data_IF_106692124486
#
_entry.id   IF_106692124486
#
_cell.length_a   1.000
_cell.length_b   1.000
_cell.length_c   1.000
_cell.angle_alpha   90.00
_cell.angle_beta   90.00
_cell.angle_gamma   90.00
#
_symmetry.space_group_name_H-M   'P 1'
#
loop_
_entity.id
_entity.type
_entity.pdbx_description
1 polymer ?
#
# COMPACT_ATOMS: atom_id res chain seq x y z
N UNK A 1 52.33 -14.84 -6.71
CA UNK A 1 51.44 -14.47 -5.48
C UNK A 1 50.59 -13.48 -5.59
N UNK A 2 49.31 -13.81 -6.11
CA UNK A 2 47.97 -13.61 -6.25
C UNK A 2 47.24 -13.51 -5.22
N UNK A 3 46.70 -12.53 -4.65
CA UNK A 3 46.25 -12.42 -3.57
C UNK A 3 44.71 -12.36 -3.74
N UNK A 4 43.97 -13.78 -3.64
CA UNK A 4 42.69 -13.85 -3.97
C UNK A 4 41.63 -12.76 -2.82
N UNK A 5 41.27 -11.99 -3.58
CA UNK A 5 40.14 -10.98 -2.13
C UNK A 5 38.94 -11.72 -3.21
N UNK A 6 38.64 -12.40 -2.41
CA UNK A 6 36.30 -12.40 -2.80
C UNK A 6 35.58 -11.56 -1.76
N UNK A 7 35.83 -10.29 -2.52
CA UNK A 7 34.94 -9.64 -2.05
C UNK A 7 33.56 -10.64 -1.44
N UNK A 8 33.28 -10.82 -0.43
CA UNK A 8 31.60 -11.56 -0.11
C UNK A 8 30.81 -10.65 -0.23
N UNK A 9 30.09 -11.48 -1.42
CA UNK A 9 28.38 -10.50 -2.19
C UNK A 9 28.00 -10.28 -0.48
N UNK A 10 27.34 -9.49 0.04
CA UNK A 10 26.68 -9.70 1.00
C UNK A 10 25.50 -9.91 0.35
N UNK A 11 24.86 -10.58 0.32
CA UNK A 11 23.32 -11.64 -0.24
C UNK A 11 22.70 -11.56 1.27
N UNK A 12 21.79 -10.95 1.66
CA UNK A 12 21.31 -10.56 2.57
C UNK A 12 20.15 -12.16 3.12
N UNK A 13 20.55 -12.84 4.12
CA UNK A 13 19.73 -14.49 4.23
C UNK A 13 17.76 -13.98 4.09
N UNK A 14 17.96 -15.02 3.30
CA UNK A 14 16.25 -15.02 2.97
C UNK A 14 15.43 -15.61 3.94
N UNK A 15 14.28 -15.13 3.84
CA UNK A 15 13.07 -15.37 4.94
C UNK A 15 13.11 -15.26 5.67
N UNK A 16 13.04 -16.09 6.98
CA UNK A 16 12.54 -15.78 8.60
C UNK A 16 14.04 -15.13 9.42
N UNK A 17 14.92 -15.89 8.37
CA UNK A 17 16.32 -16.14 9.03
C UNK A 17 17.08 -14.05 8.70
N UNK A 18 16.80 -13.56 7.51
CA UNK A 18 16.95 -12.22 7.24
C UNK A 18 15.73 -11.58 8.40
N UNK A 19 14.61 -11.75 8.32
CA UNK A 19 14.19 -10.93 9.28
C UNK A 19 14.35 -10.92 10.46
N UNK A 20 14.14 -11.78 11.41
CA UNK A 20 14.80 -12.04 12.55
C UNK A 20 16.48 -11.08 13.13
N UNK A 21 17.40 -11.10 11.42
CA UNK A 21 18.50 -10.33 12.06
C UNK A 21 18.31 -8.92 11.39
N UNK A 22 17.37 -8.32 10.84
CA UNK A 22 16.97 -7.20 10.17
C UNK A 22 15.94 -6.46 11.08
N UNK A 23 15.09 -7.42 11.58
CA UNK A 23 13.70 -6.78 12.55
C UNK A 23 13.74 -5.31 13.02
N UNK A 24 14.69 -5.32 13.59
CA UNK A 24 15.18 -3.60 14.44
C UNK A 24 14.77 -2.27 12.99
N UNK A 25 15.72 -2.53 11.77
CA UNK A 25 15.65 -1.72 10.73
C UNK A 25 14.24 -2.09 9.55
N UNK A 26 13.66 -3.27 10.19
CA UNK A 26 12.47 -3.30 9.28
C UNK A 26 11.05 -2.22 10.19
N UNK A 27 11.24 -2.44 11.53
CA UNK A 27 10.31 -1.61 12.58
C UNK A 27 11.05 -0.23 12.38
N UNK A 28 11.96 0.45 12.21
CA UNK A 28 11.66 1.57 12.20
C UNK A 28 11.61 1.80 10.73
N UNK A 29 12.24 1.49 9.12
CA UNK A 29 11.96 1.74 8.10
C UNK A 29 10.21 1.69 7.87
N UNK A 30 9.23 0.52 8.27
CA UNK A 30 7.94 0.36 8.07
C UNK A 30 7.18 1.83 9.22
N UNK A 31 7.73 2.16 10.07
CA UNK A 31 7.54 3.26 11.04
C UNK A 31 7.51 4.29 10.16
N UNK A 32 8.29 4.75 9.50
CA UNK A 32 8.54 5.69 8.58
C UNK A 32 7.94 5.81 7.54
N UNK A 33 7.66 4.47 6.81
CA UNK A 33 7.00 4.43 5.76
C UNK A 33 5.23 4.70 5.87
N UNK A 34 5.11 4.49 6.99
CA UNK A 34 3.57 4.51 7.80
C UNK A 34 3.01 6.05 8.04
N UNK A 35 3.97 6.88 8.36
CA UNK A 35 4.08 8.05 8.53
C UNK A 35 3.77 8.87 7.27
N UNK A 36 4.61 8.31 6.30
CA UNK A 36 4.20 8.70 4.66
C UNK A 36 3.05 8.51 3.71
N UNK A 37 2.29 7.35 3.97
CA UNK A 37 1.66 6.27 3.83
C UNK A 37 0.48 6.88 4.00
N UNK A 38 0.09 7.44 5.44
CA UNK A 38 -1.30 8.02 5.98
C UNK A 38 -1.83 9.03 5.34
N UNK A 39 -0.62 10.46 5.41
CA UNK A 39 -1.32 11.37 4.49
C UNK A 39 -1.64 11.06 2.91
N UNK A 40 -0.33 10.37 2.46
CA UNK A 40 -1.02 10.00 1.19
C UNK A 40 -2.23 9.18 0.88
N UNK A 41 -2.79 8.14 1.50
CA UNK A 41 -4.11 7.56 1.89
C UNK A 41 -5.30 8.60 2.00
N UNK A 42 -5.59 9.27 2.82
CA UNK A 42 -6.46 10.26 3.11
C UNK A 42 -6.15 11.39 2.13
N UNK A 43 -5.18 11.77 1.20
CA UNK A 43 -5.48 12.60 0.09
C UNK A 43 -5.94 12.15 -0.71
N UNK A 44 -5.55 10.56 -0.89
CA UNK A 44 -6.26 9.41 -2.06
C UNK A 44 -7.61 10.05 -1.82
N UNK A 45 -8.13 9.39 -0.99
CA UNK A 45 -9.67 9.34 -0.29
C UNK A 45 -10.29 10.36 -0.73
N UNK A 46 -9.89 11.63 -0.33
CA UNK A 46 -10.62 12.75 -0.37
C UNK A 46 -10.42 13.64 -1.76
N UNK A 47 -9.79 13.07 -2.45
CA UNK A 47 -9.56 13.52 -4.45
C UNK A 47 -10.48 12.78 -5.03
N UNK A 48 -11.32 11.60 -4.52
CA UNK A 48 -11.61 10.50 -5.11
C UNK A 48 -13.72 10.94 -4.68
N UNK A 49 -13.59 11.50 -4.22
CA UNK A 49 -15.03 12.11 -3.31
C UNK A 49 -15.24 11.01 -2.46
N UNK A 50 -14.80 10.16 -1.63
CA UNK A 50 -14.82 9.33 -0.50
C UNK A 50 -14.49 10.18 0.82
N UNK A 51 -15.52 9.11 1.38
CA UNK A 51 -14.61 9.91 2.94
C UNK A 51 -13.15 9.68 3.48
N UNK A 52 -12.50 10.43 4.03
CA UNK A 52 -10.84 10.02 4.32
C UNK A 52 -10.62 8.65 4.88
N UNK A 53 -11.64 8.31 6.01
CA UNK A 53 -11.23 7.20 6.60
C UNK A 53 -11.43 5.96 5.58
N UNK A 54 -12.04 5.91 4.62
CA UNK A 54 -12.39 4.49 3.58
C UNK A 54 -10.67 4.97 3.21
N UNK A 55 -9.80 5.40 2.63
CA UNK A 55 -8.52 5.60 2.40
C UNK A 55 -7.69 4.86 3.21
N UNK A 56 -7.83 5.08 4.57
CA UNK A 56 -6.92 4.14 5.38
C UNK A 56 -7.27 2.68 5.43
N UNK A 57 -8.39 2.45 5.42
CA UNK A 57 -9.71 1.20 5.57
C UNK A 57 -8.94 0.59 4.30
N UNK A 58 -8.64 0.92 3.38
CA UNK A 58 -8.33 0.05 1.62
C UNK A 58 -6.69 0.03 1.79
N UNK A 59 -6.15 0.92 2.80
CA UNK A 59 -4.69 0.52 2.96
C UNK A 59 -4.13 -0.30 3.56
N UNK A 60 -5.35 -0.74 4.72
CA UNK A 60 -4.90 -1.54 6.00
C UNK A 60 -5.24 -2.78 5.10
N UNK A 61 -6.55 -2.78 4.29
CA UNK A 61 -6.74 -4.49 3.88
C UNK A 61 -5.78 -4.56 2.52
N UNK A 62 -5.63 -3.89 1.73
CA UNK A 62 -4.57 -3.80 0.59
C UNK A 62 -3.31 -4.43 1.29
N UNK A 63 -2.92 -3.62 2.06
CA UNK A 63 -1.42 -3.71 2.52
C UNK A 63 -1.49 -5.11 4.04
N UNK A 64 -2.32 -6.20 4.70
CA UNK A 64 -2.04 -7.60 5.06
C UNK A 64 -2.87 -8.27 3.76
N UNK A 65 -3.64 -7.99 3.52
CA UNK A 65 -4.56 -9.32 2.30
C UNK A 65 -3.58 -9.30 1.24
N UNK A 66 -3.15 -8.29 0.73
CA UNK A 66 -2.05 -8.62 -0.10
C UNK A 66 -0.75 -9.26 -0.04
N UNK A 67 -0.04 -8.66 1.20
CA UNK A 67 1.15 -9.02 1.24
C UNK A 67 0.75 -10.93 1.73
N UNK A 68 0.22 -11.50 2.14
CA UNK A 68 -0.02 -12.77 2.41
C UNK A 68 0.33 -13.52 0.29
N UNK A 69 -0.14 -12.71 -0.53
CA UNK A 69 -0.12 -13.45 -2.01
C UNK A 69 0.88 -12.77 -2.85
N UNK A 70 1.45 -11.65 -2.76
CA UNK A 70 2.62 -10.94 -3.65
C UNK A 70 4.11 -11.45 -2.91
N UNK A 71 5.16 -11.68 -3.43
CA UNK A 71 6.37 -12.49 -3.83
C UNK A 71 7.31 -11.23 -3.59
N UNK A 72 6.94 -10.07 -3.68
CA UNK A 72 8.13 -8.75 -3.55
C UNK A 72 8.30 -8.46 -1.81
N UNK A 73 9.49 -8.38 -1.21
CA UNK A 73 9.73 -8.12 -0.05
C UNK A 73 10.37 -7.11 0.15
N UNK A 74 10.16 -5.94 -0.99
CA UNK A 74 10.32 -4.36 0.19
C UNK A 74 9.01 -3.70 -0.68
N UNK A 75 8.53 -4.25 -1.57
CA UNK A 75 6.95 -3.49 -2.51
C UNK A 75 6.02 -2.83 -0.93
N UNK A 76 6.11 -1.70 -1.12
CA UNK A 76 4.21 -0.96 0.00
C UNK A 76 3.16 -1.43 -0.85
N UNK A 77 1.84 -1.94 0.11
CA UNK A 77 1.22 -2.16 -1.02
C UNK A 77 -0.19 -1.08 -0.71
N UNK A 78 -1.05 -0.19 -1.44
CA UNK A 78 -2.00 0.58 -1.20
C UNK A 78 -3.21 1.54 -2.17
N UNK A 79 -3.66 2.16 -1.66
CA UNK A 79 -4.49 2.53 -2.78
C UNK A 79 -3.70 3.29 -3.75
N UNK A 80 -3.72 3.28 -5.42
CA UNK A 80 -3.18 3.56 -6.17
C UNK A 80 -3.72 5.28 -6.49
N UNK A 81 -2.85 5.95 -6.69
CA UNK A 81 -3.10 7.39 -7.14
C UNK A 81 -3.73 7.37 -8.48
N UNK A 82 -3.61 6.17 -9.63
CA UNK A 82 -3.91 6.26 -10.78
C UNK A 82 -5.72 5.75 -10.85
N UNK A 83 -6.01 5.74 -9.80
CA UNK A 83 -7.54 5.47 -9.52
C UNK A 83 -8.45 6.62 -9.10
N UNK A 84 -8.02 7.67 -8.81
CA UNK A 84 -8.47 8.42 -8.04
C UNK A 84 -9.40 9.37 -8.93
N UNK A 85 -9.07 9.25 -10.37
CA UNK A 85 -9.63 9.87 -11.46
C UNK A 85 -10.99 8.76 -11.86
N UNK A 86 -11.00 6.98 -11.65
CA UNK A 86 -12.19 6.59 -12.19
C UNK A 86 -12.85 6.52 -10.83
N UNK A 87 -12.24 6.42 -9.58
CA UNK A 87 -13.12 6.33 -8.38
C UNK A 87 -14.41 7.80 -8.23
N UNK A 88 -13.51 9.17 -8.84
CA UNK A 88 -14.28 10.16 -8.56
C UNK A 88 -15.36 10.10 -10.20
N UNK A 89 -14.74 9.53 -11.06
CA UNK A 89 -15.30 9.62 -12.18
C UNK A 89 -16.57 8.78 -12.09
N UNK A 90 -16.44 7.61 -11.35
CA UNK A 90 -17.83 6.83 -10.77
C UNK A 90 -18.81 7.75 -9.85
N UNK A 91 -18.19 8.26 -9.05
CA UNK A 91 -18.81 8.81 -7.76
C UNK A 91 -19.76 10.28 -8.81
N UNK A 92 -19.15 10.56 -9.55
CA UNK A 92 -19.73 11.52 -10.52
C UNK A 92 -20.93 11.23 -11.07
N UNK A 93 -20.78 9.71 -12.09
CA UNK A 93 -21.88 9.10 -12.38
C UNK A 93 -22.78 8.19 -11.86
N UNK A 94 -22.88 8.56 -10.65
CA UNK A 94 -23.83 8.06 -9.55
C UNK A 94 -24.65 9.17 -8.93
N UNK A 95 -24.69 10.01 -9.35
CA UNK A 95 -25.12 11.48 -8.81
C UNK A 95 -24.75 12.31 -7.83
N UNK A 96 -23.18 12.35 -7.51
CA UNK A 96 -22.48 12.75 -6.60
C UNK A 96 -22.89 13.11 -5.29
N UNK A 97 -22.00 13.26 -4.66
CA UNK A 97 -22.40 13.40 -3.00
C UNK A 97 -22.40 12.22 -1.92
N UNK A 98 -23.24 12.20 -1.30
CA UNK A 98 -23.30 11.43 -0.02
C UNK A 98 -23.97 9.84 -0.91
N UNK A 99 -24.56 10.08 -1.70
CA UNK A 99 -25.44 8.94 -2.37
C UNK A 99 -24.39 8.29 -3.86
N UNK A 100 -23.69 9.28 -4.29
CA UNK A 100 -22.82 8.82 -4.93
C UNK A 100 -21.84 7.69 -4.79
N UNK A 101 -21.17 8.04 -3.35
CA UNK A 101 -19.82 7.15 -3.57
C UNK A 101 -20.78 5.84 -2.72
N UNK A 102 -21.80 5.61 -1.99
CA UNK A 102 -22.40 4.35 -1.47
C UNK A 102 -22.43 3.57 -2.64
N UNK A 103 -23.15 4.44 -3.85
CA UNK A 103 -23.72 3.80 -4.97
C UNK A 103 -22.45 3.14 -6.05
N UNK A 104 -21.30 4.03 -5.82
CA UNK A 104 -20.14 3.74 -6.09
C UNK A 104 -19.95 2.19 -5.74
N UNK A 105 -19.38 2.21 -4.01
CA UNK A 105 -18.79 1.32 -3.43
C UNK A 105 -19.65 -0.11 -3.71
N UNK A 106 -21.36 0.26 -3.69
CA UNK A 106 -22.02 -1.36 -4.16
C UNK A 106 -22.17 -1.47 -5.32
N UNK A 107 -21.41 -1.01 -6.20
CA UNK A 107 -21.46 -1.11 -7.53
C UNK A 107 -19.96 -2.01 -7.84
N UNK A 108 -19.04 -1.89 -7.08
CA UNK A 108 -17.51 -1.81 -6.88
C UNK A 108 -17.74 -3.52 -6.68
N UNK A 109 -18.53 -3.60 -5.33
CA UNK A 109 -18.73 -5.29 -4.28
C UNK A 109 -19.48 -6.15 -5.56
N UNK A 110 -20.52 -5.30 -5.91
CA UNK A 110 -21.46 -6.68 -6.55
C UNK A 110 -20.80 -6.70 -8.14
N UNK A 111 -20.21 -5.96 -8.45
CA UNK A 111 -19.31 -6.25 -10.25
C UNK A 111 -18.17 -7.48 -9.85
#
# INVERSE_FOLDING_TARGET
MSTNNKTKRFIPADGLAGLKQNFSKDAMSGFFVFLLALPLSLGIAKASDFPAIYGIVTAIIGGVVVSFFAGSRLTIKGPAAGLIVIASGAVTAFGNGNIGWHFALSAIVVA
#
